data_IF_692992800708
#
_entry.id   IF_692992800708
#
_cell.length_a   1.000
_cell.length_b   1.000
_cell.length_c   1.000
_cell.angle_alpha   90.00
_cell.angle_beta   90.00
_cell.angle_gamma   90.00
#
_symmetry.space_group_name_H-M   'P 1'
#
loop_
_entity.id
_entity.type
_entity.pdbx_description
1 polymer ?
#
# COMPACT_ATOMS: atom_id res chain seq x y z
N UNK A 1 -13.96 5.73 -14.86
CA UNK A 1 -13.20 6.10 -13.91
C UNK A 1 -13.41 7.87 -13.50
N UNK A 2 -13.55 8.01 -12.53
CA UNK A 2 -13.64 9.69 -12.17
C UNK A 2 -12.43 9.74 -11.02
N UNK A 3 -11.67 10.41 -11.18
CA UNK A 3 -10.66 11.36 -10.22
C UNK A 3 -10.57 12.39 -10.21
N UNK A 4 -10.68 12.68 -8.83
CA UNK A 4 -10.88 14.45 -8.20
C UNK A 4 -9.87 14.59 -7.65
N UNK A 5 -8.83 15.11 -7.30
CA UNK A 5 -7.28 15.31 -6.64
C UNK A 5 -7.10 16.76 -6.29
N UNK A 6 -6.99 17.38 -4.88
CA UNK A 6 -6.55 18.58 -4.46
C UNK A 6 -5.05 18.49 -3.58
N UNK A 7 -4.44 19.06 -3.98
CA UNK A 7 -3.25 19.25 -2.82
C UNK A 7 -3.57 20.44 -2.07
N UNK A 8 -3.37 20.67 -0.93
CA UNK A 8 -2.89 21.69 0.09
C UNK A 8 -1.73 21.83 0.45
N UNK A 9 -1.44 23.32 0.20
CA UNK A 9 -0.06 23.48 0.58
C UNK A 9 1.13 22.64 0.18
N UNK A 10 1.41 22.02 -0.21
CA UNK A 10 2.16 20.86 -0.92
C UNK A 10 2.37 19.28 -0.23
N UNK A 11 1.71 19.53 1.38
CA UNK A 11 2.25 18.67 2.25
C UNK A 11 1.07 17.92 2.40
N UNK A 12 -0.09 18.02 1.89
CA UNK A 12 -1.51 17.03 2.20
C UNK A 12 -1.82 17.10 0.54
N UNK A 13 -2.11 15.96 0.31
CA UNK A 13 -3.02 15.54 -1.07
C UNK A 13 -4.34 14.85 -0.76
N UNK A 14 -5.11 15.06 -1.10
CA UNK A 14 -6.70 14.52 -0.82
C UNK A 14 -7.18 13.97 -1.99
N UNK A 15 -7.30 12.62 -2.67
CA UNK A 15 -7.97 12.17 -3.82
C UNK A 15 -9.40 11.21 -3.89
N UNK A 16 -10.00 11.65 -4.30
CA UNK A 16 -11.87 11.24 -4.29
C UNK A 16 -11.15 10.27 -5.35
N UNK A 17 -11.55 9.30 -5.69
CA UNK A 17 -12.08 7.70 -6.91
C UNK A 17 -13.30 7.48 -6.62
N UNK A 18 -13.30 7.11 -8.24
CA UNK A 18 -14.98 6.20 -8.52
C UNK A 18 -14.52 5.47 -9.64
N UNK A 19 -14.89 4.08 -9.41
CA UNK A 19 -14.92 3.56 -10.29
C UNK A 19 -15.72 2.59 -10.59
N UNK A 20 -16.41 2.14 -11.98
CA UNK A 20 -17.09 1.32 -12.41
C UNK A 20 -16.18 0.07 -13.02
N UNK A 21 -16.49 -1.47 -12.76
CA UNK A 21 -16.10 -2.64 -13.09
C UNK A 21 -17.17 -2.83 -14.12
N UNK A 22 -17.12 -3.38 -15.10
CA UNK A 22 -18.15 -4.33 -15.75
C UNK A 22 -17.64 -5.49 -16.25
N UNK A 23 -18.72 -6.59 -16.15
CA UNK A 23 -17.83 -8.01 -16.49
C UNK A 23 -17.15 -8.13 -15.40
N UNK A 24 -16.74 -8.29 -14.38
CA UNK A 24 -15.87 -8.11 -13.41
C UNK A 24 -15.76 -9.70 -13.18
N UNK A 25 -15.11 -10.28 -13.14
CA UNK A 25 -14.55 -11.90 -12.72
C UNK A 25 -13.74 -12.37 -11.37
N UNK A 26 -14.14 -12.72 -10.74
CA UNK A 26 -13.52 -13.21 -9.62
C UNK A 26 -13.64 -14.56 -8.92
N UNK A 27 -12.91 -14.94 -8.13
CA UNK A 27 -12.60 -16.32 -7.94
C UNK A 27 -14.12 -16.40 -6.52
N UNK A 28 -14.52 -17.69 -6.60
CA UNK A 28 -15.57 -18.00 -5.96
C UNK A 28 -15.41 -19.40 -5.08
N UNK A 29 -15.90 -19.94 -4.35
CA UNK A 29 -15.56 -20.81 -3.15
C UNK A 29 -17.37 -21.81 -3.29
N UNK A 30 -17.31 -22.69 -3.69
CA UNK A 30 -18.02 -24.13 -3.91
C UNK A 30 -17.70 -25.00 -3.52
N UNK A 31 -19.13 -25.64 -2.41
CA UNK A 31 -18.93 -26.91 -1.64
C UNK A 31 -19.17 -28.05 -2.35
N UNK A 32 -18.54 -29.31 -3.01
CA UNK A 32 -18.94 -29.95 -3.67
C UNK A 32 -18.49 -31.64 -3.09
N UNK A 33 -19.58 -31.94 -2.56
CA UNK A 33 -19.41 -32.86 -1.54
C UNK A 33 -18.74 -32.68 -0.18
N UNK A 34 -17.11 -33.00 0.07
CA UNK A 34 -16.82 -33.28 0.84
C UNK A 34 -15.28 -32.07 0.36
N UNK A 35 -15.31 -31.85 -0.71
CA UNK A 35 -14.14 -30.91 -1.14
C UNK A 35 -14.94 -29.36 -1.66
N UNK A 36 -14.00 -28.72 -1.53
CA UNK A 36 -14.15 -27.21 -1.79
C UNK A 36 -13.09 -26.46 -3.20
N UNK A 37 -14.11 -26.60 -3.58
CA UNK A 37 -14.13 -26.27 -5.35
C UNK A 37 -13.53 -24.32 -5.22
N UNK A 38 -12.40 -24.55 -6.00
CA UNK A 38 -12.50 -22.54 -6.12
C UNK A 38 -12.59 -22.42 -7.73
N UNK A 39 -13.50 -21.99 -8.28
CA UNK A 39 -14.09 -21.48 -9.64
C UNK A 39 -13.92 -20.03 -9.83
N UNK A 40 -13.31 -19.47 -10.91
CA UNK A 40 -13.26 -17.77 -11.52
C UNK A 40 -15.11 -18.07 -12.58
N UNK A 41 -15.81 -16.81 -11.99
CA UNK A 41 -16.87 -16.42 -12.15
C UNK A 41 -17.23 -15.20 -12.64
N UNK A 42 -17.66 -14.51 -13.51
CA UNK A 42 -18.15 -13.08 -13.86
C UNK A 42 -19.50 -12.88 -12.94
N UNK A 43 -18.98 -12.04 -12.09
CA UNK A 43 -20.17 -11.25 -10.95
C UNK A 43 -20.93 -10.12 -11.37
N UNK A 44 -20.48 -9.36 -12.44
CA UNK A 44 -21.18 -8.34 -13.21
C UNK A 44 -20.59 -6.96 -12.96
N UNK A 45 -21.24 -6.34 -11.92
CA UNK A 45 -20.69 -4.78 -11.68
C UNK A 45 -20.03 -4.47 -10.15
N UNK A 46 -19.05 -3.97 -10.26
CA UNK A 46 -18.68 -3.33 -9.89
C UNK A 46 -18.49 -1.97 -8.89
N UNK A 47 -18.76 -1.36 -8.18
CA UNK A 47 -18.63 -0.05 -7.99
C UNK A 47 -17.74 0.11 -6.65
N UNK A 48 -16.66 0.99 -7.13
CA UNK A 48 -15.41 1.26 -5.78
C UNK A 48 -15.47 3.14 -5.66
N UNK A 49 -15.91 3.20 -4.47
CA UNK A 49 -15.54 4.99 -4.16
C UNK A 49 -14.09 4.49 -3.31
N UNK A 50 -13.24 5.24 -3.52
CA UNK A 50 -12.16 5.15 -2.35
C UNK A 50 -11.75 7.17 -1.88
N UNK A 51 -11.72 7.54 -0.97
CA UNK A 51 -10.95 8.53 -0.39
C UNK A 51 -9.69 8.46 0.12
N UNK A 52 -8.58 8.93 -0.62
CA UNK A 52 -7.45 9.04 -0.19
C UNK A 52 -6.77 10.09 0.87
N UNK A 53 -6.13 10.48 1.36
CA UNK A 53 -5.34 11.19 2.28
C UNK A 53 -3.47 10.74 2.13
N UNK A 54 -2.55 11.75 1.41
CA UNK A 54 -1.68 11.94 1.68
C UNK A 54 -0.64 12.99 2.05
N UNK A 55 -0.23 12.59 3.33
CA UNK A 55 0.48 13.67 4.09
C UNK A 55 1.85 13.25 4.10
N UNK A 56 2.40 14.66 3.92
CA UNK A 56 4.14 14.57 3.85
C UNK A 56 4.22 15.79 5.15
N UNK A 57 5.21 15.40 6.24
CA UNK A 57 4.99 16.46 7.14
C UNK A 57 6.40 16.46 7.70
N UNK A 58 6.72 17.20 8.18
CA UNK A 58 8.52 17.56 8.67
C UNK A 58 8.17 18.58 10.22
N UNK A 59 7.04 17.37 10.88
CA UNK A 59 6.90 18.09 13.01
C UNK A 59 7.94 18.68 13.71
N UNK A 60 8.94 18.13 13.03
CA UNK A 60 10.67 18.74 14.02
C UNK A 60 11.76 18.73 12.74
N UNK A 61 12.69 19.21 13.04
CA UNK A 61 14.01 19.43 12.00
C UNK A 61 14.76 18.12 12.21
N UNK A 62 14.47 17.51 12.84
CA UNK A 62 15.12 16.05 13.38
C UNK A 62 14.29 14.65 13.29
N UNK A 63 12.80 15.40 12.73
CA UNK A 63 11.61 14.15 12.45
C UNK A 63 10.52 14.69 10.87
N UNK A 64 10.98 13.54 10.17
CA UNK A 64 9.80 13.42 8.66
C UNK A 64 8.96 12.45 9.14
N UNK A 65 8.01 12.84 8.80
CA UNK A 65 6.41 11.71 8.26
C UNK A 65 5.81 11.53 7.22
N UNK A 66 5.78 10.63 6.34
CA UNK A 66 4.53 10.37 5.72
C UNK A 66 3.62 9.35 6.44
N UNK A 67 2.18 9.95 5.88
CA UNK A 67 1.16 9.11 6.28
C UNK A 67 0.13 9.31 4.91
N UNK A 68 -0.12 8.07 4.74
CA UNK A 68 -1.34 7.67 3.94
C UNK A 68 -2.28 7.08 4.58
N UNK A 69 -3.48 7.55 4.24
CA UNK A 69 -4.97 6.94 4.82
C UNK A 69 -6.28 6.42 3.67
N UNK A 70 -6.27 5.62 3.75
CA UNK A 70 -7.51 5.39 2.50
C UNK A 70 -8.87 4.78 3.51
N UNK A 71 -9.89 5.88 2.84
CA UNK A 71 -11.12 4.81 3.12
C UNK A 71 -11.87 3.98 1.78
N UNK A 72 -11.95 3.03 1.64
CA UNK A 72 -12.57 2.46 0.60
C UNK A 72 -13.81 2.08 0.33
N UNK A 73 -14.85 2.06 -0.20
CA UNK A 73 -16.65 1.57 0.06
C UNK A 73 -16.28 0.61 -1.37
N UNK A 74 -16.84 -0.37 -1.86
CA UNK A 74 -16.76 -1.44 -2.44
C UNK A 74 -18.22 -1.89 -2.45
N UNK A 75 -18.70 -2.05 -3.97
CA UNK A 75 -20.24 -2.86 -4.12
C UNK A 75 -20.28 -3.52 -5.06
N UNK A 76 -20.52 -4.58 -4.84
CA UNK A 76 -20.55 -6.01 -6.25
C UNK A 76 -22.38 -6.30 -6.20
N UNK A 77 -22.48 -5.83 -7.33
CA UNK A 77 -23.89 -6.22 -8.15
C UNK A 77 -23.83 -7.22 -9.10
N UNK A 78 -24.43 -8.29 -9.18
CA UNK A 78 -24.51 -9.39 -10.08
C UNK A 78 -25.30 -10.34 -10.07
N UNK A 79 -25.17 -11.72 -10.60
CA UNK A 79 -25.77 -12.68 -10.45
C UNK A 79 -24.69 -13.85 -10.28
N UNK A 80 -24.18 -14.62 -8.99
CA UNK A 80 -24.00 -15.44 -8.66
C UNK A 80 -24.46 -16.58 -8.38
N UNK A 81 -23.80 -17.88 -9.23
CA UNK A 81 -24.19 -18.95 -8.92
C UNK A 81 -26.30 -19.13 -9.10
N UNK A 82 -26.69 -18.02 -10.09
CA UNK A 82 -28.01 -18.02 -10.12
C UNK A 82 -28.73 -17.03 -9.03
N UNK A 83 -27.92 -16.42 -8.14
CA UNK A 83 -28.85 -16.07 -7.08
C UNK A 83 -27.77 -14.05 -7.64
N UNK A 84 -28.72 -13.70 -7.07
CA UNK A 84 -28.82 -11.89 -7.30
C UNK A 84 -28.11 -11.67 -5.51
N UNK A 85 -26.73 -11.60 -6.10
CA UNK A 85 -25.62 -10.53 -5.28
C UNK A 85 -25.36 -9.04 -4.99
N UNK A 86 -25.79 -8.82 -4.01
CA UNK A 86 -25.14 -7.39 -3.36
C UNK A 86 -24.55 -7.07 -2.17
N UNK A 87 -23.20 -7.23 -2.92
CA UNK A 87 -21.99 -7.38 -1.85
C UNK A 87 -21.26 -6.15 -1.48
N UNK A 88 -21.63 -5.83 0.15
CA UNK A 88 -20.59 -4.15 0.26
C UNK A 88 -19.78 -4.37 1.34
N UNK A 89 -18.99 -3.98 0.99
CA UNK A 89 -17.55 -3.87 1.81
C UNK A 89 -17.37 -2.64 1.78
N UNK A 90 -17.16 -2.13 2.98
CA UNK A 90 -15.75 -0.98 3.66
C UNK A 90 -14.81 -1.19 4.39
N UNK A 91 -13.41 -0.63 4.41
CA UNK A 91 -12.20 -0.67 4.82
C UNK A 91 -11.67 0.50 4.89
N UNK A 92 -10.83 0.54 6.09
CA UNK A 92 -9.63 1.75 6.20
C UNK A 92 -8.57 1.14 6.04
N UNK A 93 -7.50 1.87 5.42
CA UNK A 93 -6.25 1.39 5.59
C UNK A 93 -5.19 2.92 6.11
N UNK A 94 -4.09 2.34 6.42
CA UNK A 94 -3.23 3.48 7.06
C UNK A 94 -1.75 3.11 6.95
N UNK A 95 -0.94 4.05 5.96
CA UNK A 95 0.07 3.39 6.29
C UNK A 95 1.09 4.66 6.91
N UNK A 96 2.33 4.29 7.58
CA UNK A 96 2.73 5.30 7.91
C UNK A 96 4.25 5.23 8.18
N UNK A 97 5.27 6.27 7.69
CA UNK A 97 6.33 6.30 7.74
C UNK A 97 7.48 7.53 8.69
N UNK A 98 8.20 7.29 9.71
CA UNK A 98 8.87 8.17 10.50
C UNK A 98 10.19 7.75 10.36
N UNK A 99 10.59 8.70 9.69
CA UNK A 99 12.11 8.97 9.77
C UNK A 99 13.15 10.28 10.95
N UNK A 100 13.65 9.87 12.16
CA UNK A 100 14.25 10.45 12.96
C UNK A 100 16.00 10.59 12.67
N UNK A 101 16.43 12.14 12.24
CA UNK A 101 17.68 12.45 12.44
C UNK A 101 18.26 12.39 13.73
N UNK A 102 18.63 11.60 14.59
CA UNK A 102 19.22 11.93 16.11
C UNK A 102 20.28 12.78 16.32
N UNK A 103 21.33 12.28 14.81
CA UNK A 103 22.49 13.55 14.64
C UNK A 103 23.02 13.56 13.14
N UNK A 104 24.32 14.04 13.18
CA UNK A 104 25.01 13.50 11.63
C UNK A 104 25.24 12.05 11.41
N UNK A 105 25.57 11.14 12.21
CA UNK A 105 25.51 9.93 12.28
C UNK A 105 25.11 8.84 12.38
N UNK A 106 24.13 9.31 13.43
CA UNK A 106 22.90 8.46 13.59
C UNK A 106 21.23 8.97 13.13
N UNK A 107 20.41 7.95 12.94
CA UNK A 107 19.31 8.09 12.16
C UNK A 107 18.54 6.71 12.58
N UNK A 108 17.51 6.83 12.42
CA UNK A 108 16.37 5.66 13.26
C UNK A 108 14.79 6.33 12.48
N UNK A 109 14.48 4.93 12.22
CA UNK A 109 13.06 4.74 11.42
C UNK A 109 12.26 3.98 12.07
N UNK A 110 10.54 4.51 11.93
CA UNK A 110 9.34 3.78 12.45
C UNK A 110 8.61 3.88 11.23
N UNK A 111 7.85 2.60 10.98
CA UNK A 111 7.31 2.16 9.92
C UNK A 111 6.34 1.27 10.04
N UNK A 112 5.46 1.53 9.71
CA UNK A 112 3.88 0.46 9.55
C UNK A 112 2.89 0.40 9.08
N UNK A 113 1.82 -0.42 8.73
CA UNK A 113 0.66 -0.13 8.09
C UNK A 113 -0.50 -0.78 9.45
N UNK A 114 -1.34 -0.25 8.86
CA UNK A 114 -2.83 -0.99 9.57
C UNK A 114 -3.98 -1.49 8.53
N UNK A 115 -4.82 -2.24 8.49
CA UNK A 115 -5.52 -2.70 7.90
C UNK A 115 -7.22 -3.13 8.70
N UNK A 116 -7.89 -2.65 8.71
CA UNK A 116 -9.27 -2.68 9.24
C UNK A 116 -9.84 -4.48 8.86
N UNK A 117 -9.54 -4.25 7.65
CA UNK A 117 -10.43 -5.96 6.82
C UNK A 117 -10.22 -5.45 5.49
N UNK A 118 -9.92 -6.38 4.94
CA UNK A 118 -10.55 -6.55 3.18
C UNK A 118 -11.63 -7.47 2.74
N UNK A 119 -12.50 -7.25 1.73
CA UNK A 119 -13.36 -7.88 1.19
C UNK A 119 -12.86 -7.78 -0.38
N UNK A 120 -12.95 -9.28 -0.86
CA UNK A 120 -12.55 -9.80 -2.40
C UNK A 120 -13.75 -10.97 -2.27
N UNK A 121 -14.56 -10.52 -3.12
CA UNK A 121 -15.88 -11.20 -2.95
C UNK A 121 -16.97 -11.39 -2.18
N UNK A 122 -16.50 -13.05 -1.82
CA UNK A 122 -17.13 -13.67 -1.03
C UNK A 122 -15.96 -14.10 0.65
N UNK A 123 -14.57 -13.82 0.21
CA UNK A 123 -13.52 -13.41 1.10
C UNK A 123 -13.43 -12.44 1.81
N UNK A 124 -13.63 -12.27 2.93
CA UNK A 124 -13.64 -11.76 4.04
C UNK A 124 -11.93 -11.89 4.67
N UNK A 125 -10.87 -10.91 4.59
CA UNK A 125 -9.85 -10.69 5.56
C UNK A 125 -9.69 -10.14 6.48
N UNK A 126 -9.66 -10.18 7.96
CA UNK A 126 -9.49 -9.85 9.47
C UNK A 126 -8.64 -8.70 9.34
N UNK A 127 -8.65 -7.82 10.62
CA UNK A 127 -7.69 -6.63 10.82
C UNK A 127 -6.14 -7.43 10.46
N UNK A 128 -5.48 -6.76 9.32
CA UNK A 128 -4.14 -6.63 9.49
C UNK A 128 -3.32 -5.75 9.71
N UNK A 129 -1.79 -5.73 10.47
CA UNK A 129 -1.05 -4.46 10.90
C UNK A 129 0.22 -5.03 10.95
N UNK A 130 1.57 -3.90 10.82
CA UNK A 130 3.01 -4.54 11.10
C UNK A 130 3.35 -3.20 11.46
N UNK A 131 4.40 -3.43 12.16
CA UNK A 131 4.96 -2.24 12.92
C UNK A 131 6.20 -2.99 12.69
N UNK A 132 7.28 -1.62 11.88
CA UNK A 132 9.14 -2.20 11.28
C UNK A 132 10.01 -1.22 12.24
N UNK A 133 10.34 -1.50 12.77
CA UNK A 133 12.02 -0.19 13.25
C UNK A 133 13.10 -0.41 12.65
N UNK A 134 14.12 0.41 12.69
CA UNK A 134 15.33 0.48 11.80
C UNK A 134 16.35 1.75 12.95
N UNK A 135 17.41 1.16 13.23
CA UNK A 135 18.47 2.11 13.35
C UNK A 135 20.03 1.96 12.78
N UNK A 136 19.96 3.45 12.19
CA UNK A 136 21.44 3.09 11.19
C UNK A 136 22.31 4.44 11.38
N UNK A 137 23.94 3.65 11.69
CA UNK A 137 24.53 4.69 11.52
C UNK A 137 25.67 4.42 10.91
N UNK A 138 26.23 6.20 10.07
CA UNK A 138 27.15 6.30 9.02
C UNK A 138 28.61 6.20 10.01
N UNK A 139 29.52 5.16 9.43
CA UNK A 139 30.67 4.85 9.93
C UNK A 139 31.72 5.27 8.74
N UNK A 140 33.21 4.80 9.13
CA UNK A 140 34.10 5.00 8.09
C UNK A 140 34.20 6.45 7.64
N UNK A 141 34.00 7.62 8.38
CA UNK A 141 33.97 9.20 7.85
C UNK A 141 32.79 8.52 6.87
N UNK A 142 31.88 8.61 6.62
CA UNK A 142 30.92 8.09 6.01
C UNK A 142 30.75 7.73 4.86
N UNK A 143 31.85 6.87 4.48
CA UNK A 143 32.15 6.25 3.54
C UNK A 143 31.01 5.08 3.83
N UNK A 144 30.80 4.60 5.16
CA UNK A 144 29.90 3.44 4.42
C UNK A 144 28.50 2.95 5.57
N UNK A 145 27.82 2.69 5.74
CA UNK A 145 26.58 3.40 6.81
C UNK A 145 26.31 1.44 7.41
N UNK A 146 25.94 1.00 8.47
CA UNK A 146 25.81 -0.08 8.99
C UNK A 146 23.96 0.72 9.37
N UNK A 147 22.61 -0.44 8.95
CA UNK A 147 21.74 -0.49 9.20
C UNK A 147 21.65 -1.67 10.10
N UNK A 148 20.54 -2.06 11.33
CA UNK A 148 20.01 -2.48 11.97
C UNK A 148 18.74 -2.46 11.94
N UNK A 149 17.87 -3.34 10.91
CA UNK A 149 16.25 -2.84 10.79
C UNK A 149 15.45 -4.73 11.75
N UNK A 150 14.61 -4.35 12.27
CA UNK A 150 13.11 -5.41 12.58
C UNK A 150 12.07 -5.07 12.09
N UNK A 151 11.71 -6.22 11.31
CA UNK A 151 10.48 -6.22 10.69
C UNK A 151 9.72 -6.91 11.38
N UNK A 152 7.92 -6.16 11.59
CA UNK A 152 7.08 -7.06 12.56
C UNK A 152 7.13 -7.27 13.99
N UNK A 153 7.99 -6.21 14.40
CA UNK A 153 8.02 -6.36 15.68
C UNK A 153 7.32 -7.10 17.31
N UNK A 154 5.67 -6.39 16.44
CA UNK A 154 5.04 -7.11 17.23
C UNK A 154 4.38 -8.64 16.77
N UNK A 155 4.81 -8.92 15.71
CA UNK A 155 4.31 -9.96 15.47
C UNK A 155 3.01 -10.26 15.10
N UNK A 156 2.42 -9.33 14.57
CA UNK A 156 0.98 -8.97 13.75
C UNK A 156 0.78 -9.65 12.21
N UNK A 157 1.80 -9.88 11.91
CA UNK A 157 1.26 -9.99 10.23
C UNK A 157 0.49 -11.53 10.09
N UNK A 158 -0.48 -12.15 10.55
CA UNK A 158 -1.11 -13.00 10.90
C UNK A 158 -2.38 -12.71 10.07
N UNK A 159 -2.20 -13.64 8.89
CA UNK A 159 -3.85 -13.22 7.72
C UNK A 159 -4.93 -14.43 8.75
N UNK A 160 -5.99 -13.90 8.90
CA UNK A 160 -7.48 -14.42 9.39
C UNK A 160 -8.40 -14.27 8.30
N UNK A 161 -9.13 -14.65 7.85
CA UNK A 161 -10.21 -14.70 6.88
C UNK A 161 -11.41 -16.17 7.11
N UNK A 162 -12.25 -15.83 6.59
CA UNK A 162 -13.61 -16.19 6.49
C UNK A 162 -14.10 -15.69 5.11
N UNK A 163 -15.03 -17.34 5.04
CA UNK A 163 -15.88 -17.13 3.77
C UNK A 163 -17.51 -17.21 4.33
N UNK A 164 -18.37 -16.43 4.37
CA UNK A 164 -19.45 -16.96 4.97
C UNK A 164 -20.84 -16.47 3.74
N UNK A 165 -20.98 -17.08 2.51
CA UNK A 165 -22.03 -16.94 1.81
C UNK A 165 -22.45 -18.34 1.47
N UNK A 166 -24.39 -17.78 1.09
CA UNK A 166 -25.15 -18.89 0.77
C UNK A 166 -24.79 -20.02 1.14
N UNK A 167 -24.88 -20.35 2.65
CA UNK A 167 -24.65 -21.98 3.47
C UNK A 167 -22.91 -22.58 2.89
N UNK A 168 -22.28 -21.74 2.54
CA UNK A 168 -20.22 -22.13 2.27
C UNK A 168 -19.89 -21.55 3.60
N UNK A 169 -19.82 -21.91 4.70
CA UNK A 169 -18.82 -21.29 5.28
C UNK A 169 -17.27 -22.12 6.05
N UNK A 170 -16.64 -20.90 5.84
CA UNK A 170 -14.90 -21.48 6.01
C UNK A 170 -14.13 -20.63 6.43
N UNK A 171 -13.44 -20.72 7.42
CA UNK A 171 -12.19 -19.65 7.96
C UNK A 171 -11.10 -20.59 7.72
N UNK A 172 -10.00 -19.42 7.75
CA UNK A 172 -8.79 -19.72 7.61
C UNK A 172 -7.62 -18.49 8.04
N UNK A 173 -6.69 -19.48 8.66
CA UNK A 173 -5.54 -18.33 9.63
C UNK A 173 -4.34 -19.08 8.89
N UNK A 174 -3.75 -18.14 8.37
CA UNK A 174 -2.13 -17.97 7.84
C UNK A 174 -1.05 -17.43 8.82
N UNK A 175 -0.29 -18.34 9.41
CA UNK A 175 1.12 -17.82 10.21
C UNK A 175 2.21 -17.77 9.36
N UNK A 176 2.84 -16.57 9.61
CA UNK A 176 4.15 -16.70 8.38
C UNK A 176 4.73 -16.09 9.77
N UNK A 177 6.20 -16.37 9.53
CA UNK A 177 7.63 -16.08 10.16
C UNK A 177 7.72 -14.48 9.63
N UNK A 178 7.14 -13.94 10.06
CA UNK A 178 7.67 -12.19 9.24
C UNK A 178 8.39 -11.11 10.27
N UNK A 179 8.46 -11.58 11.62
CA UNK A 179 9.61 -11.18 12.46
C UNK A 179 11.13 -11.43 11.75
N UNK A 180 11.34 -10.37 11.06
CA UNK A 180 12.76 -10.67 10.77
C UNK A 180 13.71 -9.86 10.90
N UNK A 181 14.92 -9.64 11.78
CA UNK A 181 15.98 -9.27 12.15
C UNK A 181 16.80 -9.05 11.00
N UNK A 182 17.29 -7.81 10.58
CA UNK A 182 17.92 -7.73 9.05
C UNK A 182 19.12 -6.97 10.16
N UNK A 183 20.60 -7.02 9.16
CA UNK A 183 21.74 -6.09 9.67
C UNK A 183 22.14 -6.23 8.25
N UNK A 184 22.19 -4.57 8.22
CA UNK A 184 23.02 -4.23 6.50
C UNK A 184 24.36 -3.78 6.71
N UNK A 185 25.47 -3.21 5.57
CA UNK A 185 26.17 -3.03 6.01
C UNK A 185 26.50 -2.21 4.30
N UNK A 186 26.33 -1.05 4.21
CA UNK A 186 26.96 -0.70 2.41
C UNK A 186 28.24 0.34 2.88
N UNK A 187 28.68 0.20 1.63
CA UNK A 187 30.31 0.75 1.19
C UNK A 187 29.85 1.38 0.48
N UNK A 188 30.44 3.10 -0.09
CA UNK A 188 30.74 3.74 -0.75
C UNK A 188 31.92 3.46 -1.41
N UNK A 189 32.01 3.16 -3.04
CA UNK A 189 33.11 2.41 -3.08
C UNK A 189 33.23 4.30 -4.69
N UNK A 190 34.77 4.67 -5.03
CA UNK A 190 34.85 5.49 -5.62
C UNK A 190 34.65 6.82 -5.56
N UNK A 191 34.80 8.10 -6.23
CA UNK A 191 34.99 8.92 -6.34
C UNK A 191 33.60 9.54 -6.46
N UNK A 192 33.04 10.61 -5.97
CA UNK A 192 31.37 11.11 -6.27
C UNK A 192 31.64 11.90 -7.40
N UNK A 193 30.49 11.60 -8.50
CA UNK A 193 30.61 11.93 -10.21
C UNK A 193 30.30 13.54 -9.69
N UNK A 194 31.32 14.65 -10.06
CA UNK A 194 30.92 16.13 -10.00
C UNK A 194 30.57 15.87 -11.49
N UNK A 195 29.45 16.29 -11.49
CA UNK A 195 28.66 17.32 -12.38
C UNK A 195 27.98 16.03 -13.45
N UNK A 196 27.19 15.42 -13.38
CA UNK A 196 25.36 14.65 -13.21
C UNK A 196 24.48 15.92 -13.52
N UNK A 197 24.44 17.01 -14.69
CA UNK A 197 23.37 17.65 -14.43
C UNK A 197 22.19 16.33 -14.61
N UNK A 198 21.20 17.24 -13.56
CA UNK A 198 20.07 16.23 -13.52
C UNK A 198 19.15 16.51 -14.56
N UNK A 199 18.99 15.66 -15.34
CA UNK A 199 18.47 15.82 -16.85
C UNK A 199 16.65 16.36 -16.36
N UNK A 200 16.84 17.73 -16.56
CA UNK A 200 15.69 18.70 -16.52
C UNK A 200 14.73 18.39 -17.78
N UNK A 201 14.11 17.12 -17.90
CA UNK A 201 13.40 17.06 -18.94
C UNK A 201 12.79 16.07 -19.16
N UNK A 202 11.81 15.36 -19.13
CA UNK A 202 11.17 14.06 -19.94
C UNK A 202 10.90 14.35 -21.22
N UNK A 203 11.25 13.68 -22.41
CA UNK A 203 11.36 14.05 -23.85
C UNK A 203 10.37 14.75 -24.38
N UNK A 204 9.52 15.28 -24.11
CA UNK A 204 8.92 15.91 -24.17
C UNK A 204 8.70 17.55 -23.96
N UNK A 205 10.13 18.21 -23.71
CA UNK A 205 10.66 19.47 -23.46
C UNK A 205 11.16 20.21 -24.99
N UNK A 206 11.93 19.04 -25.30
CA UNK A 206 12.05 19.73 -26.53
C UNK A 206 11.02 19.46 -28.12
N UNK A 207 10.00 19.00 -27.69
CA UNK A 207 9.26 19.16 -28.53
C UNK A 207 8.12 19.91 -28.41
N UNK A 208 7.85 20.40 -26.88
CA UNK A 208 7.05 21.40 -26.50
C UNK A 208 7.81 22.38 -27.14
N UNK A 209 8.79 22.74 -27.14
CA UNK A 209 9.95 24.11 -27.71
C UNK A 209 9.59 23.97 -29.11
N UNK A 210 9.55 22.90 -29.98
CA UNK A 210 9.49 23.13 -31.30
C UNK A 210 8.12 23.70 -31.79
N UNK A 211 7.12 23.05 -30.85
CA UNK A 211 5.69 24.18 -31.17
C UNK A 211 5.64 25.35 -30.84
N UNK A 212 6.35 25.83 -30.16
CA UNK A 212 6.86 27.39 -29.83
C UNK A 212 7.00 28.00 -30.15
N UNK A 213 8.13 27.75 -31.47
CA UNK A 213 8.82 28.40 -32.32
C UNK A 213 8.24 28.33 -33.67
N UNK A 214 7.18 27.65 -33.96
CA UNK A 214 6.48 27.67 -34.80
C UNK A 214 5.31 28.61 -35.57
N UNK A 215 5.24 30.34 -34.67
CA UNK A 215 3.82 31.26 -34.41
C UNK A 215 4.91 32.06 -34.98
#
# INVERSE_FOLDING_TARGET
>A
NFEASHTYNKWLTTTLNYSLTTDMQAEYFEREGLATVIRTQNYGKMHNVNLSFNAQLQPAKWWSTMVYAEGRYQNYIGLFNGYNVNLKAANIAVNMNNQFTINKKWSAELSGFYLNRESEGQIIIKQLGQINIGVQKKVLKDKATLKFAVSDLLKTMNAKGYIDFKGTYASFSQHRDSRIATLTFSYRFGKPIKGLKTRKSGGAADEQNRVKGAN
#
